data_IF_369469155793
#
_entry.id   IF_369469155793
#
_cell.length_a   1.000
_cell.length_b   1.000
_cell.length_c   1.000
_cell.angle_alpha   90.00
_cell.angle_beta   90.00
_cell.angle_gamma   90.00
#
_symmetry.space_group_name_H-M   'P 1'
#
loop_
_entity.id
_entity.type
_entity.pdbx_description
1 polymer ?
#
# COMPACT_ATOMS: atom_id res chain seq x y z
N UNK A 1 4.65 26.76 25.73
CA UNK A 1 4.89 26.55 24.58
C UNK A 1 4.63 24.85 24.50
N UNK A 2 3.31 24.54 24.30
CA UNK A 2 2.85 22.55 23.48
C UNK A 2 3.06 22.92 22.38
N UNK A 3 4.12 22.58 21.58
CA UNK A 3 4.11 22.39 20.37
C UNK A 3 3.01 20.97 20.23
N UNK A 4 2.03 21.13 19.66
CA UNK A 4 0.80 20.63 19.39
C UNK A 4 1.48 19.55 17.98
N UNK A 5 1.78 18.52 17.77
CA UNK A 5 2.69 17.82 16.49
C UNK A 5 1.65 17.22 15.85
N UNK A 6 0.88 18.10 14.77
CA UNK A 6 -0.02 17.62 13.81
C UNK A 6 0.26 16.95 13.35
N UNK A 7 0.11 15.40 13.86
CA UNK A 7 0.90 13.79 12.93
C UNK A 7 -0.64 14.21 11.60
N UNK A 8 0.22 14.09 10.71
CA UNK A 8 -0.14 13.73 9.30
C UNK A 8 -1.34 12.18 9.62
N UNK A 9 -2.19 12.18 9.59
CA UNK A 9 -3.33 11.48 9.93
C UNK A 9 -4.28 10.80 8.41
N UNK A 10 -4.73 9.41 8.20
CA UNK A 10 -5.25 9.61 6.76
C UNK A 10 -6.42 10.28 7.26
N UNK A 11 -7.33 10.94 6.20
CA UNK A 11 -8.99 11.00 6.37
C UNK A 11 -9.91 9.87 7.21
N UNK A 12 -10.77 10.28 7.70
CA UNK A 12 -12.02 9.42 7.90
C UNK A 12 -12.42 8.52 6.90
N UNK A 13 -12.50 8.79 6.03
CA UNK A 13 -13.11 7.90 4.92
C UNK A 13 -12.12 7.13 4.29
N UNK A 14 -10.77 7.60 4.17
CA UNK A 14 -9.72 5.92 3.85
C UNK A 14 -9.18 5.72 5.22
N UNK A 15 -9.48 6.11 6.23
CA UNK A 15 -9.00 4.86 7.79
C UNK A 15 -9.64 3.76 7.75
N UNK A 16 -9.30 2.93 8.02
CA UNK A 16 -9.55 1.96 8.53
C UNK A 16 -9.44 0.26 7.09
N UNK A 17 -10.32 -0.89 7.85
CA UNK A 17 -9.88 -1.51 7.02
C UNK A 17 -10.67 -2.00 5.67
N UNK A 18 -10.04 -2.32 3.95
CA UNK A 18 -10.45 -2.39 2.57
C UNK A 18 -10.25 -4.35 2.23
N UNK A 19 -10.98 -4.36 1.67
CA UNK A 19 -10.83 -5.79 0.65
C UNK A 19 -9.34 -5.30 -0.19
N UNK A 20 -8.54 -5.51 -0.47
CA UNK A 20 -7.88 -5.28 -1.57
C UNK A 20 -7.81 -6.57 -2.44
N UNK A 21 -8.32 -6.12 -3.95
CA UNK A 21 -7.34 -6.96 -5.03
C UNK A 21 -6.12 -6.36 -5.52
N UNK A 22 -4.99 -7.67 -5.77
CA UNK A 22 -4.10 -6.84 -6.74
C UNK A 22 -3.86 -8.04 -8.01
N UNK A 23 -3.56 -7.32 -9.15
CA UNK A 23 -3.42 -8.24 -10.57
C UNK A 23 -2.00 -7.72 -10.80
N UNK A 24 -0.89 -8.35 -11.00
CA UNK A 24 0.16 -8.30 -11.98
C UNK A 24 -0.77 -8.22 -13.54
N UNK A 25 -0.06 -7.06 -13.67
CA UNK A 25 -0.18 -6.12 -15.63
C UNK A 25 1.23 -6.43 -16.34
N UNK A 26 2.41 -6.24 -15.55
CA UNK A 26 3.45 -6.07 -16.49
C UNK A 26 4.85 -6.51 -15.11
N UNK A 27 5.56 -7.62 -15.76
CA UNK A 27 6.60 -8.16 -15.00
C UNK A 27 7.31 -8.07 -16.19
N UNK A 28 8.73 -7.97 -15.41
CA UNK A 28 10.07 -8.84 -16.29
C UNK A 28 10.69 -9.40 -15.06
N UNK A 29 10.25 -9.72 -13.72
CA UNK A 29 10.96 -10.43 -12.60
C UNK A 29 10.19 -12.03 -12.53
N UNK A 30 11.49 -12.82 -12.34
CA UNK A 30 10.51 -14.37 -12.30
C UNK A 30 9.95 -14.91 -11.12
N UNK A 31 10.08 -13.82 -10.08
CA UNK A 31 9.02 -13.97 -9.22
C UNK A 31 7.37 -13.53 -8.97
N UNK A 32 7.07 -12.90 -10.61
CA UNK A 32 5.89 -12.53 -10.98
C UNK A 32 5.53 -12.36 -12.10
N UNK A 33 4.38 -13.40 -12.18
CA UNK A 33 3.78 -13.93 -13.53
C UNK A 33 2.61 -12.89 -13.88
N UNK A 34 2.96 -12.30 -14.75
CA UNK A 34 1.28 -11.69 -15.30
C UNK A 34 0.37 -12.07 -15.34
N UNK A 35 -1.01 -11.56 -14.73
CA UNK A 35 -1.73 -12.53 -14.51
C UNK A 35 -2.17 -12.61 -12.65
N UNK A 36 -0.71 -12.87 -12.09
CA UNK A 36 -0.92 -13.21 -10.54
C UNK A 36 -1.81 -12.34 -10.00
N UNK A 37 -2.68 -13.04 -9.18
CA UNK A 37 -3.76 -12.19 -8.41
C UNK A 37 -3.29 -12.63 -6.58
N UNK A 38 -3.25 -11.70 -6.08
CA UNK A 38 -3.53 -11.89 -4.86
C UNK A 38 -4.63 -10.66 -3.83
N UNK A 39 -5.34 -11.50 -2.87
CA UNK A 39 -6.43 -10.80 -1.80
C UNK A 39 -6.12 -10.47 -0.39
N UNK A 40 -6.16 -9.33 -0.17
CA UNK A 40 -5.48 -9.10 1.38
C UNK A 40 -6.66 -7.90 1.80
N UNK A 41 -6.33 -7.77 3.04
CA UNK A 41 -7.07 -6.58 3.76
C UNK A 41 -5.88 -5.42 3.64
N UNK A 42 -6.20 -4.77 3.86
CA UNK A 42 -5.53 -2.96 3.61
C UNK A 42 -5.84 -2.49 4.46
N UNK A 43 -4.96 -2.47 5.89
CA UNK A 43 -5.75 -1.23 6.82
C UNK A 43 -5.16 -0.31 6.85
N UNK A 44 -6.13 1.14 6.85
CA UNK A 44 -5.36 2.53 6.73
C UNK A 44 -5.32 2.88 8.02
N UNK A 45 -3.98 3.18 8.68
CA UNK A 45 -4.10 3.38 10.17
C UNK A 45 -3.10 4.10 10.23
N UNK A 46 -2.81 5.08 11.82
CA UNK A 46 -1.67 5.79 12.10
C UNK A 46 -0.57 5.24 13.09
N UNK A 47 0.48 5.40 13.07
CA UNK A 47 1.55 5.12 14.06
C UNK A 47 1.45 6.49 15.09
N UNK A 48 2.47 6.45 15.71
CA UNK A 48 2.15 7.75 16.82
C UNK A 48 3.27 8.96 15.83
N UNK A 49 3.70 8.57 14.67
CA UNK A 49 4.01 9.91 14.07
C UNK A 49 4.02 9.73 12.46
N UNK A 50 3.12 9.47 11.87
CA UNK A 50 2.74 8.77 10.49
C UNK A 50 1.33 8.15 10.00
N UNK A 51 1.34 8.46 8.87
CA UNK A 51 0.19 7.47 8.91
C UNK A 51 0.94 5.66 7.68
N UNK A 52 -0.02 4.83 7.59
CA UNK A 52 1.13 3.88 7.47
C UNK A 52 -0.45 3.19 7.11
N UNK A 53 0.16 2.08 6.81
CA UNK A 53 -1.30 1.25 5.64
C UNK A 53 -0.66 -0.34 6.39
N UNK A 54 -1.43 -1.57 6.70
CA UNK A 54 -0.96 -2.83 6.90
C UNK A 54 -1.56 -3.52 5.78
N UNK A 55 -0.93 -4.02 5.38
CA UNK A 55 -1.24 -5.23 4.47
C UNK A 55 -1.44 -6.80 5.52
N UNK A 56 -2.71 -7.26 5.27
CA UNK A 56 -3.26 -8.48 6.13
C UNK A 56 -3.22 -9.52 5.42
N UNK A 57 -3.16 -10.28 5.46
CA UNK A 57 -3.10 -11.94 4.90
C UNK A 57 -3.45 -12.96 5.67
N UNK A 58 -4.90 -13.66 5.72
CA UNK A 58 -4.94 -15.03 6.92
C UNK A 58 -5.07 -14.16 8.56
N UNK A 59 -4.92 -13.34 8.65
CA UNK A 59 -4.74 -12.71 10.16
C UNK A 59 -3.33 -12.26 10.70
N UNK A 60 -2.42 -12.39 9.40
CA UNK A 60 -0.74 -12.33 9.16
C UNK A 60 -0.69 -10.99 8.83
N UNK A 61 0.34 -10.21 9.55
CA UNK A 61 0.52 -8.94 9.01
C UNK A 61 1.43 -9.31 8.19
N UNK A 62 1.63 -9.02 7.02
CA UNK A 62 2.73 -9.28 5.96
C UNK A 62 3.29 -8.17 4.83
N UNK A 63 3.12 -7.42 5.74
CA UNK A 63 3.28 -5.97 5.30
C UNK A 63 3.19 -4.69 5.70
N UNK A 64 3.95 -3.61 5.92
CA UNK A 64 3.60 -2.20 6.43
C UNK A 64 4.03 -1.13 5.51
N UNK A 65 3.31 -0.17 5.18
CA UNK A 65 3.58 0.50 4.51
C UNK A 65 4.33 2.05 5.14
N UNK A 66 4.76 3.13 4.88
CA UNK A 66 4.49 3.94 4.99
C UNK A 66 3.53 4.71 3.82
N UNK A 67 2.63 5.83 5.09
CA UNK A 67 1.86 6.04 3.35
C UNK A 67 1.63 8.31 3.71
N UNK A 68 1.11 8.85 2.66
CA UNK A 68 1.34 9.67 2.41
C UNK A 68 0.01 10.18 2.25
N UNK A 69 -0.78 11.33 2.34
CA UNK A 69 -1.91 11.79 1.32
C UNK A 69 -2.14 13.38 0.99
N UNK A 70 -1.63 13.31 0.22
CA UNK A 70 -1.97 14.80 -0.69
C UNK A 70 -2.56 14.49 -1.96
N UNK A 71 -3.41 15.59 -2.47
CA UNK A 71 -4.33 16.08 -3.63
C UNK A 71 -5.19 15.52 -3.40
N UNK A 72 -5.99 14.63 -3.27
CA UNK A 72 -6.45 13.56 -3.26
C UNK A 72 -5.42 12.51 -3.90
N UNK A 73 -4.52 12.17 -3.38
CA UNK A 73 -4.03 10.91 -4.24
C UNK A 73 -3.13 10.01 -2.79
N UNK A 74 -3.12 8.62 -2.60
CA UNK A 74 -2.49 8.12 -1.27
C UNK A 74 -1.13 7.66 -2.25
N UNK A 75 0.07 7.83 -1.24
CA UNK A 75 1.13 7.64 -1.57
C UNK A 75 2.13 6.67 -0.38
N UNK A 76 1.90 5.09 -1.01
CA UNK A 76 2.71 4.16 -0.20
C UNK A 76 4.01 3.68 -0.28
N UNK A 77 4.92 3.55 0.36
CA UNK A 77 6.29 3.39 0.36
C UNK A 77 7.08 2.09 1.29
N UNK A 78 7.48 1.45 0.69
CA UNK A 78 8.21 -0.18 0.99
C UNK A 78 9.59 -0.18 0.69
N UNK A 79 11.07 -0.13 1.60
CA UNK A 79 11.90 -0.62 1.07
C UNK A 79 12.60 -1.88 2.32
N UNK A 80 12.87 -2.37 2.03
CA UNK A 80 14.15 -3.01 2.98
C UNK A 80 15.29 -2.76 3.10
N UNK A 81 15.46 -3.22 4.39
CA UNK A 81 16.64 -2.37 5.22
C UNK A 81 18.01 -2.85 4.63
N UNK A 82 19.19 -2.34 4.96
CA UNK A 82 20.23 -2.45 4.56
C UNK A 82 21.42 -3.79 4.72
N UNK A 83 20.50 -4.52 5.64
CA UNK A 83 21.04 -5.90 6.01
C UNK A 83 20.29 -7.21 4.98
N UNK A 84 18.93 -6.63 4.55
CA UNK A 84 18.02 -7.55 3.91
C UNK A 84 19.33 -8.27 2.39
N UNK A 85 18.88 -9.26 1.89
CA UNK A 85 20.14 -10.28 1.67
C UNK A 85 19.67 -9.76 -0.41
N UNK A 86 17.93 -9.29 -0.29
CA UNK A 86 18.03 -8.76 -1.28
C UNK A 86 17.16 -7.13 -1.56
N UNK A 87 17.91 -6.23 -2.48
CA UNK A 87 16.78 -4.83 -1.61
C UNK A 87 15.69 -5.12 -2.77
N UNK A 88 14.43 -4.71 -1.86
CA UNK A 88 12.95 -4.55 -2.55
C UNK A 88 12.27 -3.25 -1.96
N UNK A 89 12.21 -2.44 -3.53
CA UNK A 89 11.26 -0.90 -3.30
C UNK A 89 10.47 -1.67 -4.02
N UNK A 90 8.93 -0.78 -3.25
CA UNK A 90 7.78 -0.72 -3.18
C UNK A 90 6.94 0.59 -3.31
N UNK A 91 6.58 0.77 -4.63
CA UNK A 91 5.77 2.08 -4.49
C UNK A 91 4.18 1.73 -4.31
N UNK A 92 3.10 2.34 -4.04
CA UNK A 92 2.10 2.22 -4.83
C UNK A 92 1.07 3.20 -4.31
N UNK A 93 0.63 4.36 -6.22
CA UNK A 93 -0.17 5.37 -6.05
C UNK A 93 -1.77 4.97 -6.41
N UNK A 94 -2.72 5.51 -5.19
CA UNK A 94 -3.97 5.30 -5.61
C UNK A 94 -4.68 6.54 -5.78
N UNK A 95 -5.34 6.99 -6.94
CA UNK A 95 -5.14 8.32 -7.23
C UNK A 95 -7.23 8.48 -7.52
N UNK A 96 -7.52 7.09 -8.07
CA UNK A 96 -9.11 7.02 -8.04
C UNK A 96 -9.57 6.48 -6.84
N UNK A 97 -10.35 7.37 -6.34
CA UNK A 97 -10.67 7.45 -4.58
C UNK A 97 -12.02 7.94 -4.43
N UNK A 98 -12.82 7.03 -4.00
CA UNK A 98 -14.31 7.19 -3.90
C UNK A 98 -14.70 6.68 -2.54
N UNK A 99 -15.84 6.80 -2.16
CA UNK A 99 -16.31 6.63 -0.59
C UNK A 99 -16.21 5.12 -0.60
N UNK A 100 -16.62 3.98 -1.65
CA UNK A 100 -16.74 2.89 -1.35
C UNK A 100 -15.19 1.90 -2.31
N UNK A 101 -14.58 3.12 -3.06
CA UNK A 101 -13.89 2.31 -4.25
C UNK A 101 -12.65 2.96 -3.91
N UNK A 102 -11.21 2.82 -3.85
CA UNK A 102 -10.16 2.89 -4.49
C UNK A 102 -9.17 2.36 -5.51
N UNK A 103 -8.36 2.81 -6.69
CA UNK A 103 -8.05 1.91 -7.07
C UNK A 103 -6.44 3.13 -7.73
N UNK A 104 -5.45 2.36 -7.81
CA UNK A 104 -4.56 2.56 -8.77
C UNK A 104 -3.57 1.45 -8.95
N UNK A 105 -1.74 1.55 -8.83
CA UNK A 105 -0.84 1.05 -9.37
C UNK A 105 0.15 1.02 -8.14
N UNK A 106 0.58 -0.65 -8.19
CA UNK A 106 1.48 -0.91 -7.03
C UNK A 106 3.02 -1.13 -8.28
N UNK A 107 3.85 -1.05 -8.30
CA UNK A 107 5.53 -0.69 -8.54
C UNK A 107 6.04 -1.71 -7.44
N UNK A 108 6.58 -2.45 -8.06
CA UNK A 108 7.60 -3.55 -6.97
C UNK A 108 9.05 -3.63 -7.84
N UNK A 109 10.13 -2.66 -7.52
CA UNK A 109 11.49 -2.99 -8.00
C UNK A 109 12.44 -3.49 -6.88
N UNK A 110 13.35 -4.34 -8.00
CA UNK A 110 14.18 -5.16 -7.40
C UNK A 110 15.72 -5.98 -7.93
N UNK A 111 16.56 -5.58 -7.92
CA UNK A 111 17.20 -6.30 -8.75
C UNK A 111 17.48 -6.58 -9.96
N UNK A 112 17.46 -5.47 -10.14
CA UNK A 112 17.04 -4.69 -12.15
C UNK A 112 15.63 -5.52 -12.52
N UNK A 113 15.04 -5.98 -11.96
CA UNK A 113 13.70 -6.15 -12.05
C UNK A 113 12.74 -5.34 -11.83
N UNK A 114 11.41 -5.02 -12.41
CA UNK A 114 10.43 -4.20 -12.08
C UNK A 114 8.64 -4.89 -12.08
N UNK A 115 8.15 -5.15 -11.34
CA UNK A 115 6.69 -5.49 -11.54
C UNK A 115 5.83 -4.36 -11.03
N UNK A 116 4.62 -4.14 -12.29
CA UNK A 116 3.92 -3.06 -12.03
C UNK A 116 2.47 -4.31 -12.12
N UNK A 117 1.43 -3.88 -10.97
CA UNK A 117 0.04 -4.42 -10.01
C UNK A 117 -0.89 -3.13 -10.52
N UNK A 118 -2.15 -3.29 -10.93
CA UNK A 118 -3.47 -2.97 -10.92
C UNK A 118 -3.72 -2.89 -9.24
N UNK A 119 -4.11 -1.96 -8.35
CA UNK A 119 -4.64 -2.16 -7.17
C UNK A 119 -6.32 -2.03 -7.15
N UNK A 120 -6.82 -2.59 -6.39
CA UNK A 120 -8.00 -2.09 -6.43
C UNK A 120 -8.84 -2.40 -5.08
N UNK A 121 -9.43 -1.33 -4.26
CA UNK A 121 -9.31 -1.56 -2.65
C UNK A 121 -10.78 -1.27 -2.97
N UNK A 122 -11.85 -2.34 -2.35
CA UNK A 122 -13.21 -1.95 -1.77
C UNK A 122 -13.74 -1.84 -0.14
N UNK A 123 -14.52 -1.42 0.28
CA UNK A 123 -14.47 -1.15 1.25
C UNK A 123 -15.07 -2.19 1.86
N UNK A 124 -14.69 -2.52 2.79
CA UNK A 124 -15.12 -3.52 3.90
C UNK A 124 -16.55 -3.32 4.42
N UNK A 125 -17.68 -3.75 3.73
CA UNK A 125 -18.77 -3.43 4.60
C UNK A 125 -18.93 -4.58 5.47
N UNK A 126 -19.11 -4.41 6.84
CA UNK A 126 -19.65 -5.08 8.08
C UNK A 126 -21.33 -5.21 7.92
#
# INVERSE_FOLDING_TARGET
KNSVVITAAWPAEISGPWNGKVICTESNCSEYAVGDQRTDIWEFDNDSTQPITKIINNNNLVRLYTGKFENNEIRLSFKTDSTAKKNVEMSVLLNDISDNKIRGTRTITSDGCTAKFSVELVRSTK
#
